data_IF_436052680206
#
_entry.id   IF_436052680206
#
_cell.length_a   1.000
_cell.length_b   1.000
_cell.length_c   1.000
_cell.angle_alpha   90.00
_cell.angle_beta   90.00
_cell.angle_gamma   90.00
#
_symmetry.space_group_name_H-M   'P 1'
#
loop_
_entity.id
_entity.type
_entity.pdbx_description
1 polymer ?
#
# COMPACT_ATOMS: atom_id res chain seq x y z
N UNK A 1 -15.86 -2.79 14.19
CA UNK A 1 -14.78 -2.05 13.69
C UNK A 1 -13.79 -2.79 13.27
N UNK A 2 -13.85 -2.50 11.86
CA UNK A 2 -12.57 -3.61 11.03
C UNK A 2 -11.60 -2.39 10.37
N UNK A 3 -10.42 -2.31 10.72
CA UNK A 3 -9.18 -1.47 10.05
C UNK A 3 -8.16 -2.39 9.30
N UNK A 4 -8.19 -2.16 7.98
CA UNK A 4 -7.51 -2.65 6.84
C UNK A 4 -6.42 -1.83 6.54
N UNK A 5 -5.15 -2.80 5.83
CA UNK A 5 -4.16 -1.78 5.45
C UNK A 5 -3.72 -2.96 4.20
N UNK A 6 -3.72 -2.69 3.14
CA UNK A 6 -3.18 -3.95 2.19
C UNK A 6 -2.29 -3.17 0.64
N UNK A 7 -2.38 -3.49 -0.13
CA UNK A 7 -1.65 -3.34 -1.79
C UNK A 7 -2.65 -3.54 -2.34
N UNK A 8 -2.99 -3.25 -3.86
CA UNK A 8 -4.13 -3.62 -4.75
C UNK A 8 -2.98 -4.68 -5.72
N UNK A 9 -3.21 -5.42 -6.14
CA UNK A 9 -3.33 -6.88 -6.97
C UNK A 9 -3.03 -6.43 -8.03
N UNK A 10 -2.32 -5.58 -8.73
CA UNK A 10 -2.10 -5.25 -9.91
C UNK A 10 -0.50 -5.19 -10.31
N UNK A 11 0.01 -5.12 -11.69
CA UNK A 11 1.31 -4.94 -11.82
C UNK A 11 2.12 -3.61 -11.88
N UNK A 12 1.54 -2.46 -11.07
CA UNK A 12 2.12 -1.60 -10.62
C UNK A 12 2.46 -1.61 -9.17
N UNK A 13 1.70 -2.51 -8.24
CA UNK A 13 2.36 -2.74 -7.18
C UNK A 13 3.24 -3.09 -7.02
N UNK A 14 3.02 -4.61 -7.83
CA UNK A 14 4.38 -5.54 -7.71
C UNK A 14 5.38 -4.89 -8.16
N UNK A 15 5.79 -3.78 -9.20
CA UNK A 15 6.99 -3.16 -9.23
C UNK A 15 7.22 -2.02 -8.43
N UNK A 16 5.97 -0.97 -7.69
CA UNK A 16 6.39 -0.11 -6.42
C UNK A 16 6.78 -1.05 -5.46
N UNK A 17 5.97 -1.84 -4.76
CA UNK A 17 5.99 -2.16 -3.48
C UNK A 17 7.09 -3.74 -3.66
N UNK A 18 7.43 -4.25 -3.99
CA UNK A 18 8.33 -5.64 -4.02
C UNK A 18 8.93 -4.71 -5.14
N UNK A 19 9.44 -4.76 -6.25
CA UNK A 19 10.69 -4.51 -6.97
C UNK A 19 11.57 -3.14 -6.43
N UNK A 20 10.38 -2.20 -6.11
CA UNK A 20 10.84 -1.10 -5.12
C UNK A 20 12.03 -0.90 -4.44
N UNK A 21 10.67 -1.70 -3.87
CA UNK A 21 11.53 -1.99 -2.13
C UNK A 21 12.52 -2.87 -2.03
N UNK A 22 12.59 -3.86 -2.44
CA UNK A 22 14.50 -4.87 -2.94
C UNK A 22 15.19 -4.05 -3.30
N UNK A 23 14.87 -3.17 -4.69
CA UNK A 23 16.11 -1.69 -5.38
C UNK A 23 16.72 -1.06 -4.56
N UNK A 24 15.82 -0.46 -3.25
CA UNK A 24 16.08 0.57 -2.72
C UNK A 24 16.75 -0.19 -1.09
N UNK A 25 15.99 -1.48 -1.10
CA UNK A 25 16.70 -1.92 0.34
C UNK A 25 17.66 -2.82 0.41
N UNK A 26 18.66 -3.47 0.16
CA UNK A 26 19.56 -4.15 0.31
C UNK A 26 19.32 -5.49 1.00
N UNK A 27 18.95 -4.78 2.36
CA UNK A 27 18.89 -6.04 3.32
C UNK A 27 17.33 -6.16 3.33
N UNK A 28 16.38 -5.92 2.75
CA UNK A 28 15.33 -6.83 2.93
C UNK A 28 14.72 -8.08 2.94
N UNK A 29 13.86 -8.69 4.20
CA UNK A 29 13.92 -9.73 4.50
C UNK A 29 13.27 -10.00 2.90
N UNK A 30 13.53 -11.23 2.79
CA UNK A 30 12.83 -12.50 1.85
C UNK A 30 11.59 -12.55 1.89
N UNK A 31 10.70 -12.58 1.18
CA UNK A 31 8.92 -12.43 1.22
C UNK A 31 8.62 -11.40 1.97
N UNK A 32 9.07 -10.44 1.94
CA UNK A 32 7.95 -9.01 2.70
C UNK A 32 7.09 -8.75 2.21
N UNK A 33 6.94 -8.85 0.68
CA UNK A 33 5.83 -8.81 0.12
C UNK A 33 5.74 -9.76 -0.81
N UNK A 34 4.37 -10.91 -0.46
CA UNK A 34 4.09 -11.46 -1.59
C UNK A 34 2.56 -11.39 -2.24
N UNK A 35 2.92 -11.08 -3.52
CA UNK A 35 2.31 -10.74 -4.67
C UNK A 35 0.95 -11.36 -4.88
N UNK A 36 0.43 -12.62 -4.62
CA UNK A 36 -0.23 -13.25 -4.90
C UNK A 36 -1.17 -12.61 -3.51
N UNK A 37 -0.67 -12.35 -2.27
CA UNK A 37 -1.69 -11.81 -0.97
C UNK A 37 -2.02 -10.56 -1.22
N UNK A 38 -1.58 -9.83 -2.19
CA UNK A 38 -2.16 -8.75 -2.52
C UNK A 38 -3.72 -8.96 -3.09
N UNK A 39 -4.72 -7.54 -2.35
CA UNK A 39 -6.25 -7.91 -2.27
C UNK A 39 -6.46 -6.39 -3.20
N UNK A 40 -7.29 -6.74 -4.36
CA UNK A 40 -8.37 -5.54 -5.03
C UNK A 40 -9.03 -4.98 -4.28
N UNK A 41 -9.23 -3.44 -4.22
CA UNK A 41 -10.07 -2.68 -3.55
C UNK A 41 -11.73 -3.29 -3.87
N UNK A 42 -11.79 -4.25 -4.85
CA UNK A 42 -13.21 -4.47 -5.44
C UNK A 42 -13.42 -6.24 -4.38
N UNK A 43 -12.38 -6.39 -4.40
CA UNK A 43 -12.18 -8.18 -3.55
C UNK A 43 -12.25 -8.05 -2.13
N UNK A 44 -11.79 -6.49 -1.68
CA UNK A 44 -11.58 -6.28 -0.27
C UNK A 44 -13.43 -6.21 0.32
N UNK A 45 -13.81 -4.95 -0.72
CA UNK A 45 -15.21 -4.69 -0.06
C UNK A 45 -16.55 -5.51 -0.66
N UNK A 46 -16.05 -7.05 -1.54
CA UNK A 46 -17.21 -8.26 -1.76
C UNK A 46 -17.16 -8.96 -0.27
N UNK A 47 -15.80 -9.25 -0.39
CA UNK A 47 -15.06 -10.06 1.15
C UNK A 47 -16.05 -9.24 2.38
N UNK A 48 -15.62 -8.07 2.41
CA UNK A 48 -16.50 -7.66 3.37
C UNK A 48 -18.51 -7.58 3.58
N UNK A 49 -18.53 -7.35 2.33
CA UNK A 49 -19.74 -7.20 2.30
C UNK A 49 -20.80 -9.08 1.90
N UNK A 50 -19.96 -9.71 2.25
CA UNK A 50 -20.34 -11.33 2.49
C UNK A 50 -19.84 -11.33 3.71
N UNK A 51 -19.50 -10.65 5.07
CA UNK A 51 -19.07 -10.98 6.05
C UNK A 51 -19.96 -10.04 6.74
N UNK A 52 -21.32 -9.61 6.40
CA UNK A 52 -22.09 -8.73 7.24
C UNK A 52 -21.72 -7.01 7.49
N UNK A 53 -20.45 -6.74 6.52
CA UNK A 53 -19.56 -6.03 6.70
C UNK A 53 -19.77 -4.35 6.18
N UNK A 54 -19.96 -3.16 5.83
CA UNK A 54 -20.21 -2.48 5.58
C UNK A 54 -18.94 -1.33 5.67
N UNK A 55 -17.67 -1.54 3.83
CA UNK A 55 -16.85 -0.23 4.13
C UNK A 55 -17.35 0.67 3.78
N UNK A 56 -16.84 1.74 5.25
CA UNK A 56 -17.27 2.90 5.70
C UNK A 56 -15.69 3.86 4.77
N UNK A 57 -14.88 3.81 4.86
CA UNK A 57 -13.78 4.66 3.99
C UNK A 57 -12.72 3.52 3.59
N UNK A 58 -12.39 4.25 2.26
CA UNK A 58 -11.01 3.49 1.26
C UNK A 58 -10.25 4.93 1.32
N UNK A 59 -9.33 4.55 1.26
CA UNK A 59 -8.16 6.00 0.85
C UNK A 59 -7.15 4.97 0.07
N UNK A 60 -6.37 5.35 -0.75
CA UNK A 60 -5.05 5.20 -1.16
C UNK A 60 -3.41 5.98 -0.30
N UNK A 61 -2.55 4.76 -0.34
CA UNK A 61 -1.29 5.08 0.52
C UNK A 61 -0.44 4.99 -0.78
N UNK A 62 0.57 5.84 -0.67
CA UNK A 62 1.47 5.94 -1.36
C UNK A 62 2.84 6.96 -0.49
N UNK A 63 4.46 6.51 -1.54
CA UNK A 63 5.01 7.66 -1.02
C UNK A 63 4.68 9.27 -1.22
N UNK A 64 5.34 10.03 -0.32
CA UNK A 64 4.90 11.46 -1.08
C UNK A 64 5.79 11.55 -2.50
N UNK A 65 5.75 11.83 -3.35
CA UNK A 65 6.68 12.15 -4.74
C UNK A 65 6.75 13.08 -4.44
N UNK A 66 5.39 14.33 -3.84
CA UNK A 66 6.26 15.71 -4.15
C UNK A 66 7.38 15.82 -3.26
N UNK A 67 7.87 15.68 -2.62
CA UNK A 67 9.11 15.66 -1.46
C UNK A 67 10.53 14.96 -2.36
N UNK A 68 11.79 15.82 -1.95
CA UNK A 68 12.67 15.46 -2.06
C UNK A 68 13.27 14.02 -1.54
N UNK A 69 12.76 14.07 -0.33
CA UNK A 69 12.96 13.10 -0.19
C UNK A 69 12.84 11.54 -0.03
N UNK A 70 11.95 11.66 -1.03
CA UNK A 70 11.30 10.02 -1.75
C UNK A 70 12.55 10.08 -2.83
N UNK A 71 12.98 11.10 -3.58
CA UNK A 71 14.04 10.88 -4.71
C UNK A 71 15.47 10.58 -4.04
N UNK A 72 15.96 11.43 -2.85
CA UNK A 72 16.54 11.40 -2.44
C UNK A 72 16.92 9.70 -1.74
N UNK A 73 15.77 8.84 -1.35
CA UNK A 73 15.40 7.71 -1.02
C UNK A 73 16.03 6.66 -2.16
N UNK A 74 15.13 6.98 -3.08
CA UNK A 74 15.44 5.95 -4.67
C UNK A 74 16.93 6.53 -5.21
N UNK A 75 17.73 7.25 -5.02
CA UNK A 75 19.10 7.55 -5.66
C UNK A 75 19.89 7.15 -5.02
N UNK A 76 20.37 7.52 -3.33
CA UNK A 76 21.14 7.05 -2.27
C UNK A 76 20.74 5.80 -1.76
N UNK A 77 19.36 5.31 -1.70
CA UNK A 77 19.29 3.81 -1.04
C UNK A 77 19.32 4.24 0.31
N UNK A 78 18.85 5.25 1.08
CA UNK A 78 19.07 5.67 2.27
C UNK A 78 17.36 6.66 2.70
N UNK A 79 16.93 6.00 3.63
CA UNK A 79 15.60 6.80 4.07
C UNK A 79 16.10 7.82 4.96
N UNK A 80 15.70 8.79 4.75
CA UNK A 80 16.00 10.35 5.33
C UNK A 80 14.41 10.71 6.53
N UNK A 81 14.98 11.54 7.19
CA UNK A 81 13.52 11.89 8.66
C UNK A 81 12.50 12.04 7.92
N UNK A 82 12.76 12.69 6.93
CA UNK A 82 11.43 13.76 6.20
C UNK A 82 10.48 12.91 5.30
N UNK A 83 11.06 11.55 5.05
CA UNK A 83 10.53 10.63 3.91
C UNK A 83 9.20 9.89 4.87
N UNK A 84 7.86 10.37 4.07
CA UNK A 84 6.58 10.11 4.22
C UNK A 84 5.88 9.30 3.54
N UNK A 85 4.69 8.71 4.26
CA UNK A 85 3.90 8.75 2.99
C UNK A 85 2.40 9.01 3.86
N UNK A 86 1.73 9.45 2.48
CA UNK A 86 0.54 10.18 2.16
C UNK A 86 -0.82 9.53 2.05
N UNK A 87 -2.25 9.69 2.20
CA UNK A 87 -3.50 9.29 2.03
C UNK A 87 -3.82 10.35 0.45
N UNK A 88 -4.51 9.72 -0.25
CA UNK A 88 -4.82 9.81 -1.83
C UNK A 88 -6.16 9.37 -2.19
N UNK A 89 -6.52 9.95 -2.89
CA UNK A 89 -7.62 9.15 -3.59
C UNK A 89 -7.48 8.09 -4.52
N UNK A 90 -6.35 7.85 -5.04
CA UNK A 90 -5.91 6.80 -5.77
C UNK A 90 -6.04 5.47 -5.13
N UNK A 91 -6.41 4.14 -5.49
CA UNK A 91 -5.87 3.17 -5.16
C UNK A 91 -5.59 2.41 -5.56
N UNK A 92 -4.51 2.77 -6.45
CA UNK A 92 -3.93 2.15 -7.69
C UNK A 92 -2.23 1.20 -6.70
N UNK A 93 -2.58 1.48 -5.85
CA UNK A 93 -0.88 0.67 -4.90
C UNK A 93 -2.00 0.71 -3.85
N UNK A 94 -0.81 0.68 -2.51
CA UNK A 94 -1.74 0.81 -1.46
C UNK A 94 -3.25 1.49 -1.01
N UNK A 95 -3.56 0.43 -0.15
CA UNK A 95 -4.94 1.44 0.36
C UNK A 95 -5.07 1.09 2.08
N UNK A 96 -5.52 2.17 2.80
CA UNK A 96 -6.30 2.06 3.88
C UNK A 96 -7.72 1.94 3.95
N UNK A 97 -8.02 1.94 5.43
CA UNK A 97 -9.68 2.16 5.18
C UNK A 97 -10.05 1.99 6.90
N UNK A 98 -11.42 1.44 6.19
CA UNK A 98 -12.13 0.94 7.68
C UNK A 98 -13.64 0.60 6.64
N UNK A 99 -14.10 -0.57 8.16
CA UNK A 99 -15.64 -1.28 7.87
C UNK A 99 -16.33 -1.37 9.30
N UNK A 100 -17.41 -1.34 8.97
CA UNK A 100 -18.33 -1.57 10.41
C UNK A 100 -19.09 -2.93 10.08
N UNK A 101 -19.65 -3.66 11.03
CA UNK A 101 -20.58 -4.62 11.34
C UNK A 101 -21.74 -3.68 11.39
N UNK A 102 -22.62 -4.61 10.33
CA UNK A 102 -24.23 -4.53 9.58
C UNK A 102 -24.88 -5.24 10.52
#
# INVERSE_FOLDING_TARGET
LFFFHTFNRNFLSYFMVIKGVEWCFSNAPRNMHVYPLFIKPEELKETCKNQNMQVKEIKGVRPDFSKSAFWKMVLTKRVTEDFRFVFTKSLKTGYSGYGLRV
#
